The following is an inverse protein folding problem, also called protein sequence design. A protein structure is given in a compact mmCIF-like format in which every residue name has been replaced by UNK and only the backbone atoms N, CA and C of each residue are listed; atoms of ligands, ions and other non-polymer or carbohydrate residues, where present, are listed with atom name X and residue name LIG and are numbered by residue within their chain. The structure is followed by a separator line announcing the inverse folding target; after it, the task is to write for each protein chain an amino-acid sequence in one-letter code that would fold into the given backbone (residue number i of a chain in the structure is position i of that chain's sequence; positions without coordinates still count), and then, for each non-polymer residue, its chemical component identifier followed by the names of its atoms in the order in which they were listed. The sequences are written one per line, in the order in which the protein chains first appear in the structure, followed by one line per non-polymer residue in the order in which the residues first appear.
data_IF_944911006485
#
_entry.id   IF_944911006485
#
_cell.length_a   1.000
_cell.length_b   1.000
_cell.length_c   1.000
_cell.angle_alpha   90.00
_cell.angle_beta   90.00
_cell.angle_gamma   90.00
#
_symmetry.space_group_name_H-M   'P 1'
#
loop_
_entity.id
_entity.type
_entity.pdbx_description
1 polymer ?
#
# COMPACT_ATOMS: atom_id res chain seq x y z
N UNK A 1 -26.15 17.06 -20.13
CA UNK A 1 -25.45 16.23 -19.15
C UNK A 1 -25.97 15.45 -18.51
N UNK A 2 -25.20 14.30 -18.56
CA UNK A 2 -26.12 13.15 -17.62
C UNK A 2 -25.29 13.20 -16.33
N UNK A 3 -24.85 12.99 -14.50
CA UNK A 3 -24.42 13.53 -13.80
C UNK A 3 -22.98 12.93 -13.85
N UNK A 4 -22.43 11.75 -14.46
CA UNK A 4 -20.98 11.34 -14.99
C UNK A 4 -20.19 12.51 -15.40
N UNK A 5 -21.44 13.15 -16.43
CA UNK A 5 -20.73 13.97 -17.60
C UNK A 5 -20.22 15.16 -16.86
N UNK A 6 -21.16 15.54 -15.81
CA UNK A 6 -20.77 17.01 -15.18
C UNK A 6 -20.07 16.77 -14.10
N UNK A 7 -19.71 15.93 -13.38
CA UNK A 7 -17.95 15.12 -12.82
C UNK A 7 -17.13 15.46 -13.43
N UNK A 8 -17.32 14.56 -14.79
CA UNK A 8 -15.65 14.82 -15.19
C UNK A 8 -15.52 15.89 -16.32
N UNK A 9 -16.36 17.15 -16.40
CA UNK A 9 -16.50 18.30 -16.98
C UNK A 9 -15.88 18.69 -15.49
N UNK A 10 -16.35 19.11 -14.37
CA UNK A 10 -15.77 19.94 -13.47
C UNK A 10 -14.24 19.32 -12.95
N UNK A 11 -14.26 18.12 -12.54
CA UNK A 11 -12.77 17.71 -12.64
C UNK A 11 -11.60 18.19 -13.48
N UNK A 12 -11.87 18.46 -15.21
CA UNK A 12 -11.39 18.92 -15.70
C UNK A 12 -10.78 20.36 -16.17
N UNK A 13 -12.18 20.99 -15.80
CA UNK A 13 -12.34 22.75 -15.68
C UNK A 13 -11.93 23.82 -14.59
N UNK A 14 -12.16 23.01 -13.73
CA UNK A 14 -11.95 23.55 -12.00
C UNK A 14 -10.02 23.61 -12.59
N UNK A 15 -9.31 22.10 -12.54
CA UNK A 15 -8.12 21.81 -12.72
C UNK A 15 -7.10 22.78 -13.67
N UNK A 16 -7.93 23.07 -14.38
CA UNK A 16 -7.26 24.32 -15.91
C UNK A 16 -8.08 25.46 -15.81
N UNK A 17 -8.61 25.87 -14.67
CA UNK A 17 -8.51 26.86 -14.17
C UNK A 17 -7.69 27.67 -13.77
N UNK A 18 -7.59 29.50 -13.91
CA UNK A 18 -6.95 30.00 -13.98
C UNK A 18 -7.12 30.93 -12.57
N UNK A 19 -8.28 30.96 -12.20
CA UNK A 19 -8.89 31.19 -10.35
C UNK A 19 -8.73 30.06 -10.13
N UNK A 20 -8.73 30.29 -8.61
CA UNK A 20 -9.09 29.51 -7.35
C UNK A 20 -10.25 29.73 -7.06
N UNK A 21 -11.38 30.19 -7.43
CA UNK A 21 -12.68 31.07 -7.45
C UNK A 21 -13.45 30.38 -7.98
N UNK A 22 -14.16 29.12 -7.67
CA UNK A 22 -15.12 28.55 -8.79
C UNK A 22 -16.57 28.97 -9.23
N UNK A 23 -17.11 29.07 -9.40
CA UNK A 23 -18.68 29.75 -9.18
C UNK A 23 -19.53 28.75 -9.79
N UNK A 24 -20.45 28.25 -9.37
CA UNK A 24 -21.62 27.43 -10.23
C UNK A 24 -21.76 28.11 -11.67
N UNK A 25 -22.16 28.99 -11.28
CA UNK A 25 -23.13 29.56 -12.81
C UNK A 25 -22.17 29.47 -14.03
N UNK A 26 -20.59 29.04 -14.03
CA UNK A 26 -19.80 29.59 -14.88
C UNK A 26 -19.82 27.99 -15.08
N UNK A 27 -20.72 27.02 -15.07
CA UNK A 27 -20.93 26.11 -15.51
C UNK A 27 -22.30 25.18 -15.72
N UNK A 28 -23.07 26.51 -15.41
CA UNK A 28 -24.74 26.03 -15.65
C UNK A 28 -25.16 25.25 -14.52
N UNK A 29 -24.87 25.42 -13.42
CA UNK A 29 -25.23 24.35 -12.46
C UNK A 29 -26.16 25.31 -11.53
N UNK A 30 -26.65 24.86 -10.43
CA UNK A 30 -27.61 25.76 -9.37
C UNK A 30 -26.33 25.18 -8.17
N UNK A 31 -26.52 26.02 -7.22
CA UNK A 31 -25.54 25.80 -5.75
C UNK A 31 -25.70 24.29 -5.29
N UNK A 32 -26.75 23.74 -5.31
CA UNK A 32 -27.01 22.54 -4.69
C UNK A 32 -25.91 21.62 -4.91
N UNK A 33 -26.64 20.94 -6.33
CA UNK A 33 -26.59 20.80 -7.63
C UNK A 33 -24.34 20.72 -7.86
N UNK A 34 -24.14 21.76 -7.54
CA UNK A 34 -22.37 21.91 -7.93
C UNK A 34 -21.99 21.66 -6.51
N UNK A 35 -22.50 21.95 -5.50
CA UNK A 35 -21.85 21.34 -4.36
C UNK A 35 -21.80 19.72 -4.12
N UNK A 36 -23.33 19.71 -4.17
CA UNK A 36 -22.60 17.48 -4.32
C UNK A 36 -22.03 17.07 -5.30
N UNK A 37 -21.98 17.61 -6.39
CA UNK A 37 -20.79 16.94 -7.28
C UNK A 37 -19.15 17.35 -6.62
N UNK A 38 -18.96 18.80 -6.03
CA UNK A 38 -17.68 18.82 -5.47
C UNK A 38 -17.46 17.96 -4.31
N UNK A 39 -17.91 17.97 -3.20
CA UNK A 39 -18.68 16.75 -2.08
C UNK A 39 -17.75 15.53 -2.68
N UNK A 40 -18.51 15.24 -3.09
CA UNK A 40 -18.32 13.91 -4.15
C UNK A 40 -16.82 13.54 -4.57
N UNK A 41 -16.46 14.87 -5.53
CA UNK A 41 -14.64 15.14 -6.38
C UNK A 41 -14.02 14.99 -5.15
N UNK A 42 -14.14 15.55 -4.32
CA UNK A 42 -13.56 15.48 -2.73
C UNK A 42 -13.45 14.39 -1.78
N UNK A 43 -14.70 13.66 -1.89
CA UNK A 43 -14.38 12.01 -1.09
C UNK A 43 -13.89 11.25 -1.86
N UNK A 44 -14.10 11.49 -3.58
CA UNK A 44 -13.51 10.34 -4.28
C UNK A 44 -11.83 10.60 -3.99
N UNK A 45 -11.17 11.84 -3.63
CA UNK A 45 -9.61 12.20 -3.15
C UNK A 45 -9.26 12.57 -5.17
N UNK A 46 -10.00 13.06 -5.55
CA UNK A 46 -9.44 13.65 -6.68
C UNK A 46 -8.91 15.04 -6.34
N UNK A 47 -9.85 15.91 -5.75
CA UNK A 47 -9.09 16.94 -5.04
C UNK A 47 -8.90 17.24 -3.61
N UNK A 48 -8.11 18.07 -3.18
CA UNK A 48 -7.58 18.20 -2.32
C UNK A 48 -8.74 19.07 -1.29
N UNK A 49 -9.16 18.50 -0.30
CA UNK A 49 -10.38 19.84 0.21
C UNK A 49 -9.83 20.83 0.24
N UNK A 50 -11.04 21.60 -0.32
CA UNK A 50 -11.15 23.22 -0.59
C UNK A 50 -12.12 24.29 1.10
N UNK A 51 -12.24 25.04 -0.01
CA UNK A 51 -13.63 25.99 1.31
C UNK A 51 -14.35 26.15 0.14
N UNK A 52 -15.78 26.48 0.85
CA UNK A 52 -17.12 26.68 1.02
C UNK A 52 -17.01 28.57 1.14
N UNK A 53 -17.01 29.15 0.37
CA UNK A 53 -17.61 30.73 0.71
C UNK A 53 -18.60 31.32 0.97
N UNK A 54 -18.96 32.04 2.14
CA UNK A 54 -20.37 32.35 2.17
C UNK A 54 -20.73 33.14 0.69
N UNK A 55 -20.11 33.17 -0.01
CA UNK A 55 -20.95 34.21 -1.54
C UNK A 55 -21.38 32.54 -2.19
N UNK A 56 -21.42 31.48 -1.91
CA UNK A 56 -21.86 30.71 -3.08
C UNK A 56 -20.99 29.87 -3.93
N UNK A 57 -19.76 30.35 -3.71
CA UNK A 57 -18.24 30.21 -4.55
C UNK A 57 -17.40 29.06 -3.73
N UNK A 58 -16.69 27.87 -4.66
CA UNK A 58 -16.04 27.17 -3.96
C UNK A 58 -14.17 27.69 -4.65
N UNK A 59 -13.49 27.57 -3.00
CA UNK A 59 -12.48 27.82 -3.53
C UNK A 59 -11.21 26.64 -3.84
N UNK A 60 -10.81 26.08 -4.64
CA UNK A 60 -10.20 25.16 -5.00
C UNK A 60 -8.83 25.47 -5.11
N UNK A 61 -8.37 24.18 -4.23
CA UNK A 61 -6.99 23.93 -3.46
C UNK A 61 -5.80 23.62 -4.59
N UNK A 62 -5.85 22.08 -4.95
CA UNK A 62 -5.03 21.76 -5.45
C UNK A 62 -5.54 20.16 -6.31
N UNK A 63 -5.25 19.51 -6.92
CA UNK A 63 -5.46 18.51 -7.27
C UNK A 63 -4.46 17.01 -6.39
N UNK A 64 -5.11 16.23 -6.47
CA UNK A 64 -4.49 14.98 -5.24
C UNK A 64 -3.52 14.76 -6.34
N UNK A 65 -2.60 13.53 -5.88
CA UNK A 65 -1.95 12.52 -7.09
C UNK A 65 -2.97 11.53 -7.71
N UNK A 66 -4.55 11.23 -7.11
CA UNK A 66 -5.17 10.32 -7.95
C UNK A 66 -5.82 11.36 -8.77
N UNK A 67 -6.31 12.74 -8.49
CA UNK A 67 -6.70 13.94 -9.49
C UNK A 67 -6.05 14.05 -10.72
N UNK A 68 -4.47 14.31 -10.40
CA UNK A 68 -3.72 14.25 -11.77
C UNK A 68 -3.62 12.84 -12.67
N UNK A 69 -3.87 11.70 -11.97
CA UNK A 69 -3.49 10.52 -12.87
C UNK A 69 -4.83 10.60 -13.13
N UNK A 70 -6.26 10.71 -12.75
CA UNK A 70 -7.54 10.52 -13.05
C UNK A 70 -7.15 11.47 -14.78
N UNK A 71 -6.85 12.87 -14.31
CA UNK A 71 -7.15 13.73 -15.82
C UNK A 71 -6.28 13.04 -16.73
N UNK A 72 -4.90 12.61 -16.54
CA UNK A 72 -4.16 12.79 -17.82
C UNK A 72 -4.45 10.83 -18.20
N UNK A 73 -5.32 10.24 -17.53
CA UNK A 73 -5.93 9.35 -18.30
C UNK A 73 -7.61 9.67 -18.94
N UNK A 74 -7.95 10.66 -18.27
CA UNK A 74 -8.94 10.89 -19.30
C UNK A 74 -9.26 11.56 -20.77
N UNK A 75 -7.97 11.56 -20.86
CA UNK A 75 -7.64 12.42 -22.64
C UNK A 75 -7.39 11.05 -23.33
N UNK A 76 -7.34 9.99 -22.59
CA UNK A 76 -7.23 8.54 -23.63
C UNK A 76 -8.34 7.89 -22.84
N UNK A 77 -9.54 8.19 -24.06
CA UNK A 77 -10.48 7.22 -24.29
C UNK A 77 -10.59 5.88 -23.89
N UNK A 78 -10.78 5.12 -22.84
CA UNK A 78 -10.86 4.29 -22.63
C UNK A 78 -11.09 4.04 -20.90
N UNK A 79 -12.36 3.44 -20.30
CA UNK A 79 -12.32 3.02 -19.13
C UNK A 79 -13.09 1.35 -19.21
N UNK A 80 -12.53 0.80 -19.19
CA UNK A 80 -13.25 -0.95 -18.70
C UNK A 80 -13.10 -0.31 -17.49
N UNK A 81 -14.70 -0.61 -16.44
CA UNK A 81 -14.87 0.03 -15.05
C UNK A 81 -13.43 -1.04 -14.58
N UNK A 82 -12.51 -0.35 -13.24
CA UNK A 82 -11.54 -0.56 -12.62
C UNK A 82 -12.00 -1.55 -11.77
N UNK A 83 -12.19 -2.72 -12.33
CA UNK A 83 -12.19 -3.94 -11.40
C UNK A 83 -11.00 -3.67 -10.85
N UNK A 84 -11.08 -4.17 -9.14
CA UNK A 84 -9.35 -3.79 -8.58
C UNK A 84 -8.41 -4.74 -9.33
N UNK A 85 -7.96 -4.36 -10.41
CA UNK A 85 -6.49 -5.38 -11.01
C UNK A 85 -5.41 -5.07 -10.10
N UNK A 86 -4.85 -5.83 -9.15
CA UNK A 86 -3.86 -5.94 -8.56
C UNK A 86 -2.78 -6.03 -9.76
N UNK A 87 -2.21 -4.95 -9.61
CA UNK A 87 -0.92 -4.70 -10.35
C UNK A 87 0.33 -4.98 -9.85
N UNK A 88 0.91 -6.23 -9.76
CA UNK A 88 2.43 -6.95 -9.26
C UNK A 88 3.28 -6.04 -10.03
N UNK A 89 3.42 -5.36 -9.78
CA UNK A 89 5.01 -4.95 -10.34
C UNK A 89 5.73 -5.58 -9.34
N UNK A 90 6.75 -6.48 -10.13
CA UNK A 90 7.97 -7.48 -9.33
C UNK A 90 9.21 -5.76 -9.39
N UNK A 91 9.13 -4.63 -8.95
CA UNK A 91 10.21 -4.16 -8.61
C UNK A 91 11.36 -4.21 -7.45
N UNK A 92 12.44 -4.99 -7.87
CA UNK A 92 13.38 -4.96 -7.14
C UNK A 92 14.61 -3.62 -6.87
N UNK A 93 13.80 -3.12 -5.31
CA UNK A 93 14.66 -1.93 -5.03
C UNK A 93 16.32 -2.31 -4.12
N UNK A 94 17.15 -2.20 -5.47
CA UNK A 94 18.35 -1.88 -4.36
C UNK A 94 18.69 -0.77 -3.50
N UNK A 95 19.54 -0.64 -2.71
CA UNK A 95 19.79 0.18 -1.83
C UNK A 95 20.95 0.39 -1.21
N UNK A 96 21.45 0.88 -1.61
CA UNK A 96 23.32 0.95 -0.62
C UNK A 96 23.42 2.24 -0.23
N UNK A 97 24.74 2.32 0.93
CA UNK A 97 25.32 3.35 1.10
C UNK A 97 24.79 3.97 3.08
N UNK A 98 25.29 5.20 3.04
CA UNK A 98 24.50 6.17 4.36
C UNK A 98 23.57 7.00 3.72
N UNK A 99 22.04 5.91 3.74
CA UNK A 99 20.60 7.06 3.70
C UNK A 99 20.14 7.78 5.23
N UNK A 100 19.96 8.66 4.81
CA UNK A 100 19.49 9.39 5.74
C UNK A 100 17.74 10.02 5.16
N UNK A 101 16.92 9.13 5.15
CA UNK A 101 15.55 9.11 4.80
C UNK A 101 14.74 7.88 4.86
N UNK A 102 13.64 7.98 4.50
CA UNK A 102 12.55 6.73 4.55
C UNK A 102 12.99 5.82 3.32
N UNK A 103 12.98 4.74 2.83
CA UNK A 103 13.12 4.21 1.46
C UNK A 103 11.89 4.19 0.91
N UNK A 104 10.73 3.62 1.95
CA UNK A 104 9.33 2.97 1.25
C UNK A 104 8.50 4.01 2.31
N UNK A 105 7.30 4.75 1.65
CA UNK A 105 6.24 5.65 2.25
C UNK A 105 5.12 4.69 1.93
N UNK A 106 4.28 5.00 2.42
CA UNK A 106 2.74 4.37 2.66
C UNK A 106 2.09 3.44 3.04
N UNK A 107 0.76 3.32 3.29
CA UNK A 107 0.47 1.95 4.36
C UNK A 107 0.14 0.84 3.69
N UNK A 108 0.48 -0.18 4.85
CA UNK A 108 0.50 -1.66 4.02
C UNK A 108 1.65 -2.21 3.42
N UNK A 109 2.80 -1.68 3.61
CA UNK A 109 4.12 -2.39 2.86
C UNK A 109 4.16 -3.45 3.32
N UNK A 110 4.61 -4.56 2.65
CA UNK A 110 5.44 -5.60 3.40
C UNK A 110 6.41 -5.67 2.93
N UNK A 111 7.78 -5.91 3.68
CA UNK A 111 8.87 -5.87 3.18
C UNK A 111 9.35 -7.34 3.76
N UNK A 112 9.01 -7.87 2.52
CA UNK A 112 9.84 -9.42 2.89
C UNK A 112 11.09 -9.42 2.31
N UNK A 113 12.12 -9.22 3.16
CA UNK A 113 13.02 -10.03 3.33
C UNK A 113 13.70 -11.88 2.54
N UNK A 114 14.61 -12.11 2.30
CA UNK A 114 14.99 -13.30 2.45
C UNK A 114 15.07 -14.08 3.56
N UNK A 115 15.38 -13.71 4.71
CA UNK A 115 15.17 -14.13 5.67
C UNK A 115 14.01 -14.37 6.50
N UNK A 116 13.00 -13.37 5.93
CA UNK A 116 11.74 -13.58 6.39
C UNK A 116 11.12 -14.34 5.55
N UNK A 117 11.42 -14.60 4.16
CA UNK A 117 10.92 -15.71 3.95
C UNK A 117 11.25 -17.36 3.84
N UNK A 118 12.63 -16.96 4.29
CA UNK A 118 13.48 -18.79 4.83
C UNK A 118 12.66 -18.88 6.24
N UNK A 119 12.53 -18.24 7.12
CA UNK A 119 11.96 -17.82 8.42
C UNK A 119 10.43 -18.53 8.44
N UNK A 120 9.88 -17.94 7.68
CA UNK A 120 8.61 -18.48 7.38
C UNK A 120 8.64 -20.28 7.00
N UNK A 121 9.28 -20.43 6.20
CA UNK A 121 9.71 -21.74 5.49
C UNK A 121 9.66 -22.56 6.47
N UNK A 122 11.00 -22.46 7.41
CA UNK A 122 11.39 -23.20 8.60
C UNK A 122 10.17 -23.41 9.61
N UNK A 123 8.95 -22.21 9.89
CA UNK A 123 8.13 -22.36 10.82
C UNK A 123 6.43 -23.47 10.11
N UNK A 124 6.89 -23.39 8.80
CA UNK A 124 5.73 -24.21 8.01
C UNK A 124 6.06 -25.38 8.19
N UNK A 125 7.50 -26.07 7.95
CA UNK A 125 8.21 -27.04 8.36
C UNK A 125 7.81 -27.73 9.11
N UNK A 126 8.40 -27.05 10.60
CA UNK A 126 7.72 -27.23 12.04
C UNK A 126 6.68 -27.53 12.19
N UNK A 127 5.56 -26.85 11.92
CA UNK A 127 4.11 -26.97 11.75
C UNK A 127 3.71 -28.26 11.03
N UNK A 128 4.42 -28.92 9.82
CA UNK A 128 3.85 -29.71 9.33
C UNK A 128 4.88 -31.47 9.64
N UNK A 129 5.92 -31.02 10.21
CA UNK A 129 6.61 -32.19 11.23
C UNK A 129 5.87 -33.03 11.60
N UNK A 130 6.50 -34.38 12.46
CA UNK A 130 5.78 -35.24 13.70
C UNK A 130 6.38 -34.35 14.78
N UNK A 131 6.72 -33.50 15.50
CA UNK A 131 7.86 -32.99 16.54
C UNK A 131 6.88 -32.93 17.37
N UNK A 132 7.15 -33.23 18.88
CA UNK A 132 6.10 -33.17 19.72
C UNK A 132 6.11 -31.84 20.82
N UNK A 133 7.32 -31.34 20.92
CA UNK A 133 7.20 -29.73 21.23
C UNK A 133 7.39 -28.75 19.70
N UNK A 134 6.71 -28.70 18.85
CA UNK A 134 6.15 -27.80 17.67
C UNK A 134 6.03 -26.10 18.41
N UNK A 135 4.91 -26.24 19.01
CA UNK A 135 4.35 -25.07 19.69
C UNK A 135 5.60 -24.53 20.37
N UNK A 136 6.54 -24.96 21.15
CA UNK A 136 7.77 -24.49 22.30
C UNK A 136 8.17 -23.79 21.34
N UNK A 137 9.08 -24.81 19.83
CA UNK A 137 9.83 -24.52 19.03
C UNK A 137 9.68 -23.08 18.57
N UNK A 138 8.39 -23.18 17.75
CA UNK A 138 8.42 -21.94 17.07
C UNK A 138 8.19 -20.72 17.45
N UNK A 139 7.69 -20.51 19.28
CA UNK A 139 7.55 -20.01 19.66
C UNK A 139 8.76 -19.29 20.54
N UNK A 140 9.68 -19.80 20.59
CA UNK A 140 11.19 -19.47 20.97
C UNK A 140 11.66 -19.21 19.72
N UNK A 141 11.54 -19.78 18.48
CA UNK A 141 12.05 -19.10 17.32
C UNK A 141 11.28 -17.13 17.28
N UNK A 142 10.38 -17.44 17.36
CA UNK A 142 9.42 -16.24 16.77
C UNK A 142 10.20 -14.93 18.02
N UNK A 143 10.03 -15.51 19.22
CA UNK A 143 10.24 -14.65 20.68
C UNK A 143 12.01 -14.53 19.97
N UNK A 144 12.58 -15.09 19.63
CA UNK A 144 14.19 -14.59 18.79
C UNK A 144 14.56 -14.00 17.92
N UNK A 145 13.29 -14.04 17.29
CA UNK A 145 13.71 -13.50 15.67
C UNK A 145 14.49 -12.41 15.28
N UNK A 146 14.15 -11.01 15.60
CA UNK A 146 14.96 -9.97 15.94
C UNK A 146 16.24 -9.85 16.67
N UNK A 147 16.68 -10.63 17.18
CA UNK A 147 17.89 -11.08 18.19
C UNK A 147 19.13 -11.83 17.58
N UNK A 148 20.02 -11.63 16.69
CA UNK A 148 20.65 -12.62 15.52
C UNK A 148 21.60 -13.45 16.55
N UNK A 149 21.65 -13.31 17.58
CA UNK A 149 22.60 -14.19 18.55
C UNK A 149 21.90 -14.88 19.01
N UNK A 150 20.73 -14.37 19.60
CA UNK A 150 19.97 -15.79 20.43
C UNK A 150 19.09 -16.58 19.10
N UNK A 151 18.62 -16.26 18.18
CA UNK A 151 17.76 -16.79 17.17
C UNK A 151 18.87 -18.19 16.60
N UNK A 152 20.19 -17.32 16.18
CA UNK A 152 21.77 -18.55 16.23
C UNK A 152 21.47 -19.80 17.39
N UNK A 153 21.18 -19.17 17.90
CA UNK A 153 21.44 -20.60 19.72
C UNK A 153 20.19 -21.45 19.56
N UNK A 154 19.04 -20.29 19.16
CA UNK A 154 17.72 -21.41 19.28
C UNK A 154 17.88 -22.33 17.68
N UNK A 155 18.23 -21.78 16.78
CA UNK A 155 18.30 -22.48 15.45
C UNK A 155 19.43 -23.76 15.95
N UNK A 156 20.11 -23.26 16.65
CA UNK A 156 21.71 -24.39 17.03
C UNK A 156 21.15 -25.35 17.69
N UNK A 157 20.32 -25.29 18.70
CA UNK A 157 19.54 -26.00 19.67
C UNK A 157 18.38 -27.38 18.93
N UNK A 158 18.28 -26.53 17.92
CA UNK A 158 17.44 -27.29 17.09
C UNK A 158 17.93 -28.59 16.53
N UNK A 159 18.84 -27.87 16.12
CA UNK A 159 19.48 -29.12 14.85
C UNK A 159 20.68 -29.99 16.26
N UNK A 160 20.70 -29.59 17.15
CA UNK A 160 21.38 -30.91 18.17
C UNK A 160 20.40 -31.93 18.65
N UNK A 161 19.02 -31.35 18.72
CA UNK A 161 17.91 -32.51 19.04
C UNK A 161 17.99 -33.90 18.33
N UNK A 162 18.79 -34.41 17.96
CA UNK A 162 19.00 -35.40 16.71
C UNK A 162 18.13 -36.02 16.04
N UNK A 163 17.58 -37.31 15.51
CA UNK A 163 16.84 -38.13 15.12
C UNK A 163 15.60 -37.24 14.47
N UNK A 164 14.71 -36.76 15.50
CA UNK A 164 12.79 -36.29 16.08
C UNK A 164 13.35 -35.13 14.52
N UNK A 165 14.32 -33.98 14.79
CA UNK A 165 14.69 -33.12 14.14
C UNK A 165 15.20 -33.42 12.15
N UNK A 166 15.72 -34.51 11.98
CA UNK A 166 15.79 -34.76 10.74
C UNK A 166 15.14 -33.86 10.14
N UNK A 167 13.32 -34.20 9.51
CA UNK A 167 12.53 -33.48 9.00
C UNK A 167 13.24 -31.66 8.72
N UNK A 168 13.75 -30.95 9.63
CA UNK A 168 13.70 -29.53 9.43
C UNK A 168 15.13 -29.11 9.14
N UNK A 169 16.01 -30.20 9.76
CA UNK A 169 17.36 -29.64 9.67
C UNK A 169 17.89 -29.00 8.37
N UNK A 170 17.34 -29.42 7.05
CA UNK A 170 17.51 -28.39 6.13
C UNK A 170 17.33 -27.00 6.09
N UNK A 171 16.19 -26.88 6.50
CA UNK A 171 15.11 -24.89 6.65
C UNK A 171 16.32 -24.63 7.77
N UNK A 172 16.41 -25.22 8.48
CA UNK A 172 17.30 -24.57 9.98
C UNK A 172 18.94 -24.57 8.85
N UNK A 173 19.54 -24.87 8.48
CA UNK A 173 20.35 -24.62 7.87
C UNK A 173 20.66 -23.99 6.71
N UNK A 174 19.44 -23.47 5.90
CA UNK A 174 19.37 -22.21 5.21
C UNK A 174 19.50 -21.15 5.78
N UNK A 175 18.32 -21.04 7.16
CA UNK A 175 18.63 -19.85 7.95
C UNK A 175 19.97 -19.48 8.59
N UNK A 176 20.84 -20.63 8.89
CA UNK A 176 21.86 -20.32 9.50
C UNK A 176 23.07 -19.77 8.49
N UNK A 177 22.91 -19.91 7.09
CA UNK A 177 23.43 -20.05 6.18
C UNK A 177 23.56 -18.38 5.61
N UNK A 178 22.54 -17.62 5.89
CA UNK A 178 22.46 -16.31 5.44
C UNK A 178 23.15 -15.07 6.66
#
# INVERSE_FOLDING_TARGET
MNTNDKYNMLVKEIANSKSEYIYPKTFGLDFKEFKAIIDEIEDDGLFEKGFWALGGFYIFNNLTFKGRSFLENNDKKEYHKIEKTEVNYHNNISVSGNNHGNIITGNNNTIVSEFDKKFNELIQVINNSNLQSKDIIIQDLKNNKNDEKLLKKSLGTVLTKGAEFSSIISAVSALLSL
#
